data_IF_908335480926
#
_entry.id   IF_908335480926
#
_cell.length_a   1.000
_cell.length_b   1.000
_cell.length_c   1.000
_cell.angle_alpha   90.00
_cell.angle_beta   90.00
_cell.angle_gamma   90.00
#
_symmetry.space_group_name_H-M   'P 1'
#
loop_
_entity.id
_entity.type
_entity.pdbx_description
1 polymer ?
#
# COMPACT_ATOMS: atom_id res chain seq x y z
N UNK A 1 -22.63 6.47 -6.24
CA UNK A 1 -21.83 6.43 -5.34
C UNK A 1 -21.35 4.91 -4.56
N UNK A 2 -20.08 4.54 -5.12
CA UNK A 2 -19.96 3.79 -4.18
C UNK A 2 -18.70 3.74 -3.35
N UNK A 3 -19.19 4.32 -2.49
CA UNK A 3 -18.13 4.48 -0.86
C UNK A 3 -17.29 3.01 -0.66
N UNK A 4 -15.64 3.59 -1.16
CA UNK A 4 -15.04 2.23 -0.99
C UNK A 4 -14.68 2.08 -0.22
N UNK A 5 -15.32 1.30 0.70
CA UNK A 5 -15.45 0.55 1.87
C UNK A 5 -13.72 -0.36 1.86
N UNK A 6 -12.97 -0.83 2.82
CA UNK A 6 -11.77 -1.56 2.96
C UNK A 6 -12.13 -2.47 2.41
N UNK A 7 -11.44 -3.54 2.20
CA UNK A 7 -11.70 -4.80 1.55
C UNK A 7 -11.85 -5.79 2.96
N UNK A 8 -12.52 -6.78 2.67
CA UNK A 8 -13.03 -7.17 4.24
C UNK A 8 -12.00 -8.24 4.54
N UNK A 9 -11.17 -9.21 3.78
CA UNK A 9 -9.98 -9.62 3.54
C UNK A 9 -8.73 -9.33 4.24
N UNK A 10 -8.80 -7.79 4.58
CA UNK A 10 -7.58 -7.18 5.13
C UNK A 10 -7.21 -7.35 6.80
N UNK A 11 -6.29 -7.86 7.24
CA UNK A 11 -5.64 -7.96 8.20
C UNK A 11 -5.04 -6.47 9.00
N UNK A 12 -4.57 -6.47 10.50
CA UNK A 12 -4.28 -4.72 10.65
C UNK A 12 -3.62 -3.94 10.14
N UNK A 13 -2.74 -4.54 9.33
CA UNK A 13 -1.19 -3.74 8.66
C UNK A 13 -2.16 -3.00 7.19
N UNK A 14 -2.47 -3.60 6.61
CA UNK A 14 -3.22 -3.18 5.15
C UNK A 14 -4.54 -2.52 5.55
N UNK A 15 -4.96 -2.74 6.52
CA UNK A 15 -6.17 -2.01 6.99
C UNK A 15 -5.72 -0.55 7.27
N UNK A 16 -5.22 -0.35 8.54
CA UNK A 16 -4.40 0.46 8.73
C UNK A 16 -3.89 1.65 7.81
N UNK A 17 -3.15 0.76 6.56
CA UNK A 17 -2.51 1.52 5.52
C UNK A 17 -3.47 2.20 4.79
N UNK A 18 -4.49 1.04 4.34
CA UNK A 18 -5.96 1.73 3.68
C UNK A 18 -6.76 2.59 4.22
N UNK A 19 -6.91 3.30 5.62
CA UNK A 19 -7.67 4.47 6.23
C UNK A 19 -6.76 5.31 6.24
N UNK A 20 -5.47 5.05 6.31
CA UNK A 20 -4.33 6.18 6.41
C UNK A 20 -4.49 7.04 4.91
N UNK A 21 -4.57 6.17 3.68
CA UNK A 21 -4.28 6.84 2.27
C UNK A 21 -5.90 7.74 1.94
N UNK A 22 -7.17 6.36 2.56
CA UNK A 22 -8.14 6.99 2.09
C UNK A 22 -8.84 8.46 2.73
N UNK A 23 -8.33 8.41 3.92
CA UNK A 23 -8.18 9.67 4.93
C UNK A 23 -7.35 10.94 4.13
N UNK A 24 -6.96 10.67 3.65
CA UNK A 24 -6.24 11.34 2.69
C UNK A 24 -6.55 12.02 1.61
N UNK A 25 -7.11 11.08 0.97
CA UNK A 25 -7.11 11.61 -0.88
C UNK A 25 -8.43 10.60 -1.40
N UNK A 26 -9.18 11.43 -1.71
CA UNK A 26 -10.00 10.37 -3.07
C UNK A 26 -9.45 9.79 -4.33
N UNK A 27 -9.74 8.70 -4.31
CA UNK A 27 -9.35 7.54 -5.38
C UNK A 27 -10.26 7.34 -6.27
N UNK A 28 -9.77 6.91 -7.84
CA UNK A 28 -10.11 6.23 -8.83
C UNK A 28 -10.30 4.98 -8.98
N UNK A 29 -11.40 4.25 -9.23
CA UNK A 29 -11.25 2.89 -9.36
C UNK A 29 -9.78 2.19 -9.51
N UNK A 30 -9.06 2.58 -10.39
CA UNK A 30 -7.47 2.11 -10.72
C UNK A 30 -6.76 2.32 -9.26
N UNK A 31 -6.63 3.49 -9.19
CA UNK A 31 -6.19 3.85 -7.45
C UNK A 31 -6.69 2.85 -6.80
N UNK A 32 -7.48 2.57 -6.93
CA UNK A 32 -8.63 1.90 -4.98
C UNK A 32 -8.00 0.76 -5.24
N UNK A 33 -8.20 0.00 -6.94
CA UNK A 33 -7.62 -1.65 -7.36
C UNK A 33 -6.20 -1.44 -6.55
N UNK A 34 -5.22 -0.41 -7.11
CA UNK A 34 -3.84 -0.93 -6.45
C UNK A 34 -3.69 -0.44 -5.09
N UNK A 35 -4.40 0.39 -4.79
CA UNK A 35 -4.61 0.28 -3.06
C UNK A 35 -4.68 -1.04 -2.30
N UNK A 36 -6.01 -1.63 -2.71
CA UNK A 36 -6.77 -3.00 -2.65
C UNK A 36 -5.24 -3.96 -2.47
N UNK A 37 -4.45 -3.92 -3.48
CA UNK A 37 -3.25 -4.64 -3.37
C UNK A 37 -2.23 -4.66 -2.73
N UNK A 38 -1.96 -3.26 -2.74
CA UNK A 38 -0.92 -2.88 -2.32
C UNK A 38 -1.22 -2.94 -0.29
N UNK A 39 -2.20 -3.33 0.10
CA UNK A 39 -3.02 -3.17 1.91
C UNK A 39 -2.46 -5.28 1.46
N UNK A 40 -2.97 -5.99 0.65
CA UNK A 40 -2.24 -7.05 0.97
C UNK A 40 -1.01 -7.55 1.04
N UNK A 41 -0.61 -6.89 0.15
CA UNK A 41 1.10 -7.31 0.54
C UNK A 41 1.56 -6.33 1.45
N UNK A 42 1.06 -5.70 2.21
CA UNK A 42 1.43 -5.38 3.48
C UNK A 42 1.20 -6.44 4.56
N UNK A 43 -0.18 -6.89 4.43
CA UNK A 43 -0.34 -7.96 5.77
C UNK A 43 0.30 -9.41 5.10
N UNK A 44 0.98 -9.71 3.83
CA UNK A 44 1.61 -10.62 3.81
C UNK A 44 2.85 -10.62 4.12
N UNK A 45 3.25 -9.13 3.99
CA UNK A 45 5.02 -8.37 4.76
C UNK A 45 4.69 -9.03 6.18
N UNK A 46 3.93 -8.02 6.90
CA UNK A 46 3.71 -8.72 7.98
C UNK A 46 3.96 -10.02 9.00
N UNK A 47 3.37 -10.88 8.57
CA UNK A 47 3.35 -12.24 8.73
C UNK A 47 4.63 -12.56 8.03
N UNK A 48 5.16 -12.22 7.01
CA UNK A 48 6.30 -12.54 6.44
C UNK A 48 7.93 -12.26 7.47
N UNK A 49 7.68 -10.90 8.40
CA UNK A 49 8.33 -10.73 9.13
C UNK A 49 8.32 -10.84 10.66
N UNK A 50 7.26 -11.23 10.88
CA UNK A 50 7.22 -12.00 12.37
C UNK A 50 7.75 -13.50 11.82
N UNK A 51 7.85 -13.95 10.87
CA UNK A 51 8.39 -15.36 10.77
C UNK A 51 9.42 -15.22 11.08
N UNK A 52 10.17 -14.63 9.83
CA UNK A 52 11.83 -14.46 9.57
C UNK A 52 11.91 -13.25 11.22
N UNK A 53 11.76 -12.82 11.76
CA UNK A 53 12.26 -12.57 13.26
C UNK A 53 12.46 -14.01 13.86
N UNK A 54 11.40 -14.52 14.01
CA UNK A 54 11.29 -16.01 14.95
C UNK A 54 12.18 -16.94 14.15
N UNK A 55 13.12 -16.91 13.30
CA UNK A 55 14.00 -17.79 11.93
C UNK A 55 15.27 -17.40 12.89
N UNK A 56 15.99 -18.25 12.11
CA UNK A 56 17.49 -18.20 12.27
C UNK A 56 18.08 -17.34 11.44
N UNK A 57 18.51 -16.69 11.15
CA UNK A 57 19.75 -15.75 10.20
C UNK A 57 19.88 -17.00 8.96
N UNK A 58 21.08 -17.88 9.41
CA UNK A 58 21.43 -18.73 8.75
C UNK A 58 20.88 -20.12 9.12
N UNK A 59 20.68 -21.00 7.89
CA UNK A 59 19.78 -22.19 8.43
C UNK A 59 20.69 -23.36 6.68
N UNK A 60 20.47 -24.38 7.62
CA UNK A 60 21.84 -25.37 6.45
C UNK A 60 20.72 -25.76 4.85
N UNK A 61 21.71 -25.41 4.22
CA UNK A 61 21.42 -25.44 2.82
C UNK A 61 21.30 -27.18 2.21
N UNK A 62 20.83 -27.36 1.08
CA UNK A 62 20.73 -28.69 0.28
C UNK A 62 21.77 -29.65 0.59
N UNK A 63 23.03 -29.01 0.52
CA UNK A 63 24.65 -29.56 0.56
C UNK A 63 24.63 -29.92 1.85
N UNK A 64 24.36 -28.91 2.90
CA UNK A 64 24.20 -29.26 4.14
C UNK A 64 25.71 -28.03 4.62
N UNK A 65 26.02 -26.81 3.70
CA UNK A 65 26.20 -26.04 4.10
C UNK A 65 25.52 -24.76 4.56
N UNK A 66 26.53 -23.97 5.68
CA UNK A 66 25.40 -22.69 5.58
C UNK A 66 25.11 -21.88 5.18
N UNK A 67 23.74 -21.57 4.95
CA UNK A 67 23.07 -20.30 3.92
C UNK A 67 21.82 -19.48 4.45
N UNK A 68 22.12 -18.18 4.30
CA UNK A 68 21.27 -17.14 4.25
C UNK A 68 19.48 -17.75 4.51
N UNK A 69 18.72 -17.68 5.53
CA UNK A 69 18.09 -17.90 5.47
C UNK A 69 17.00 -17.26 4.32
N UNK A 70 16.28 -18.06 3.16
CA UNK A 70 15.68 -17.78 2.37
C UNK A 70 14.08 -16.78 2.52
N UNK A 71 13.83 -16.56 4.03
CA UNK A 71 12.82 -15.98 4.48
C UNK A 71 13.09 -14.34 4.43
N UNK A 72 14.04 -14.15 4.48
CA UNK A 72 14.96 -12.57 4.52
C UNK A 72 14.80 -12.39 2.99
N UNK A 73 14.75 -13.34 2.00
CA UNK A 73 15.22 -12.93 0.90
C UNK A 73 13.39 -12.48 0.11
N UNK A 74 12.84 -13.26 0.63
CA UNK A 74 11.41 -12.78 0.50
C UNK A 74 10.31 -12.01 0.94
N UNK A 75 11.36 -11.58 2.26
CA UNK A 75 10.59 -10.12 3.24
C UNK A 75 11.15 -9.04 2.41
N UNK A 76 12.14 -9.06 1.33
CA UNK A 76 12.98 -8.19 0.80
C UNK A 76 12.29 -8.00 -0.95
N UNK A 77 11.61 -8.96 -1.23
CA UNK A 77 11.22 -9.21 -2.78
C UNK A 77 9.82 -8.54 -1.85
N UNK A 78 8.85 -8.71 -1.09
CA UNK A 78 7.87 -8.32 -0.75
C UNK A 78 7.53 -6.70 -0.14
N UNK A 79 8.45 -6.32 0.37
CA UNK A 79 9.16 -4.72 0.44
C UNK A 79 9.36 -4.03 -1.09
N UNK A 80 9.93 -4.57 -1.56
CA UNK A 80 10.26 -4.34 -3.15
C UNK A 80 8.58 -3.97 -4.02
N UNK A 81 7.33 -5.13 -3.61
CA UNK A 81 6.00 -5.11 -4.63
C UNK A 81 5.20 -3.95 -4.01
N UNK A 82 5.57 -3.65 -2.19
CA UNK A 82 4.71 -3.12 -1.76
C UNK A 82 5.43 -1.41 -2.13
N UNK A 83 6.38 -1.32 -2.44
CA UNK A 83 7.05 0.02 -2.40
C UNK A 83 6.76 0.28 -4.12
N UNK A 84 6.74 -0.59 -4.95
CA UNK A 84 6.48 -0.59 -6.60
C UNK A 84 4.76 -0.01 -6.52
N UNK A 85 4.03 -0.82 -6.10
CA UNK A 85 2.60 -0.97 -6.41
C UNK A 85 2.03 0.87 -5.40
N UNK A 86 2.74 1.25 -4.37
CA UNK A 86 2.19 2.51 -3.84
C UNK A 86 3.22 3.40 -4.46
N UNK A 87 4.23 3.61 -5.39
CA UNK A 87 4.81 4.32 -6.13
C UNK A 87 3.79 4.45 -7.29
N UNK A 88 3.82 3.12 -7.96
CA UNK A 88 2.39 3.13 -9.11
C UNK A 88 1.10 4.28 -8.92
N UNK A 89 0.73 3.80 -7.37
CA UNK A 89 -0.02 4.67 -6.94
C UNK A 89 -0.52 6.16 -6.93
N UNK A 90 1.80 6.79 -7.10
CA UNK A 90 1.86 8.10 -6.82
C UNK A 90 1.66 8.59 -5.69
N UNK A 91 2.01 7.91 -4.16
CA UNK A 91 1.92 8.43 -2.96
C UNK A 91 3.00 8.50 -2.32
N UNK A 92 3.45 9.80 -3.11
CA UNK A 92 4.63 10.44 -2.42
C UNK A 92 4.50 11.29 -0.99
N UNK A 93 4.74 10.06 -0.25
CA UNK A 93 4.44 10.94 0.90
C UNK A 93 5.72 11.81 1.02
N UNK A 94 5.57 13.31 0.66
CA UNK A 94 6.76 14.26 0.79
C UNK A 94 6.19 15.08 2.25
N UNK A 95 7.71 15.07 2.99
CA UNK A 95 6.96 15.63 4.21
C UNK A 95 7.43 17.31 3.51
N UNK A 96 6.30 17.99 3.80
CA UNK A 96 5.80 19.26 3.81
C UNK A 96 6.86 20.47 2.54
N UNK A 97 6.80 20.44 1.65
CA UNK A 97 6.99 21.67 1.00
C UNK A 97 7.83 21.51 -0.40
N UNK A 98 7.06 20.51 -1.19
CA UNK A 98 7.33 20.09 -1.95
C UNK A 98 6.31 19.36 -3.33
N UNK A 99 5.73 19.91 -4.10
CA UNK A 99 4.62 19.56 -4.59
C UNK A 99 5.25 19.31 -6.77
N UNK A 100 4.84 18.65 -6.52
CA UNK A 100 5.42 17.46 -7.96
C UNK A 100 4.33 18.13 -8.72
N UNK A 101 4.95 17.77 -10.43
CA UNK A 101 3.41 18.40 -10.77
C UNK A 101 2.58 17.17 -10.93
N UNK A 102 3.01 16.24 -10.28
CA UNK A 102 2.04 14.96 -10.32
C UNK A 102 1.12 15.40 -9.22
N UNK A 103 0.82 16.12 -8.21
CA UNK A 103 0.34 16.44 -7.09
C UNK A 103 -0.73 17.19 -7.25
N UNK A 104 -0.57 18.84 -8.51
CA UNK A 104 -1.10 19.57 -8.74
C UNK A 104 -2.14 19.10 -9.55
N UNK A 105 -2.15 17.97 -10.62
CA UNK A 105 -2.65 17.40 -11.36
C UNK A 105 -4.32 16.24 -10.44
N UNK A 106 -3.51 15.99 -9.29
CA UNK A 106 -4.06 15.11 -8.04
C UNK A 106 -5.01 16.10 -7.64
N UNK A 107 -4.57 17.36 -7.09
CA UNK A 107 -5.19 18.44 -6.13
C UNK A 107 -6.51 18.78 -7.32
N UNK A 108 -6.43 19.03 -8.74
CA UNK A 108 -7.23 19.45 -9.20
C UNK A 108 -8.14 18.33 -9.55
N UNK A 109 -7.80 17.01 -9.66
CA UNK A 109 -8.56 15.84 -9.75
C UNK A 109 -9.54 15.89 -8.79
N UNK A 110 -9.06 16.01 -7.48
CA UNK A 110 -9.97 15.86 -6.03
C UNK A 110 -10.50 16.79 -5.92
N UNK A 111 -10.84 18.45 -6.07
CA UNK A 111 -11.48 19.61 -6.32
C UNK A 111 -12.65 19.22 -7.56
N UNK A 112 -12.35 18.40 -8.35
CA UNK A 112 -13.25 18.29 -9.55
C UNK A 112 -14.59 17.26 -8.80
N UNK A 113 -13.68 15.90 -8.27
CA UNK A 113 -14.50 15.31 -7.27
C UNK A 113 -15.33 15.89 -6.24
N UNK A 114 -14.32 16.54 -5.32
CA UNK A 114 -15.41 16.93 -4.02
C UNK A 114 -16.49 18.09 -4.86
N UNK A 115 -16.48 18.48 -5.71
CA UNK A 115 -17.75 19.77 -6.65
C UNK A 115 -18.70 18.66 -7.03
N UNK A 116 -18.43 17.42 -7.81
CA UNK A 116 -19.65 16.86 -8.57
C UNK A 116 -20.10 16.04 -6.80
N UNK A 117 -19.45 15.76 -5.67
CA UNK A 117 -20.14 15.36 -4.84
C UNK A 117 -21.53 16.19 -4.24
N UNK A 118 -20.77 17.60 -4.17
CA UNK A 118 -21.25 18.70 -3.64
C UNK A 118 -22.53 19.50 -4.75
N UNK A 119 -22.55 18.93 -5.75
CA UNK A 119 -23.59 18.93 -7.25
C UNK A 119 -25.38 17.97 -6.50
N UNK A 120 -25.03 16.49 -6.46
CA UNK A 120 -25.29 15.68 -6.41
C UNK A 120 -26.10 15.50 -4.83
N UNK A 121 -25.72 16.02 -4.44
CA UNK A 121 -26.02 16.10 -2.86
C UNK A 121 -27.68 17.19 -2.40
N UNK A 122 -27.71 18.18 -3.66
CA UNK A 122 -28.61 19.28 -3.29
C UNK A 122 -30.00 18.25 -4.30
N UNK A 123 -30.58 17.98 -3.66
CA UNK A 123 -31.93 16.94 -4.45
C UNK A 123 -32.72 16.63 -2.99
#
# INVERSE_FOLDING_TARGET
MTETAAPDDLAAAGRKLWESITAQIALTTTEAALLCEACRATDELDTLRAAATSSELITTGSTGQPVVNRLWDEVRKHRDSVARLLGQLGVVVYGEGSSSPSDRQRQARQRALANSVKANGKG
#
